data_IF_706527183724
#
_entry.id   IF_706527183724
#
_cell.length_a   1.000
_cell.length_b   1.000
_cell.length_c   1.000
_cell.angle_alpha   90.00
_cell.angle_beta   90.00
_cell.angle_gamma   90.00
#
_symmetry.space_group_name_H-M   'P 1'
#
loop_
_entity.id
_entity.type
_entity.pdbx_description
1 polymer ?
#
# COMPACT_ATOMS: atom_id res chain seq x y z
N UNK A 1 99.86 21.95 -2.05
CA UNK A 1 99.10 23.49 -1.72
C UNK A 1 97.92 23.18 -2.05
N UNK A 2 97.45 22.58 -3.21
CA UNK A 2 95.89 22.88 -4.23
C UNK A 2 94.56 22.39 -3.25
N UNK A 3 94.70 21.26 -2.46
CA UNK A 3 93.40 20.21 -2.09
C UNK A 3 93.18 21.53 -0.91
N UNK A 4 93.75 22.33 -0.47
CA UNK A 4 93.06 23.17 1.10
C UNK A 4 92.52 24.11 0.26
N UNK A 5 92.30 24.94 -0.85
CA UNK A 5 91.69 25.67 -1.32
C UNK A 5 90.36 25.40 -1.75
N UNK A 6 90.62 24.45 -2.03
CA UNK A 6 89.20 23.59 -3.13
C UNK A 6 88.26 23.29 -1.72
N UNK A 7 89.00 22.74 -0.92
CA UNK A 7 87.96 22.13 0.04
C UNK A 7 87.27 23.50 0.95
N UNK A 8 88.19 24.59 1.39
CA UNK A 8 87.39 26.10 1.84
C UNK A 8 86.78 26.74 1.12
N UNK A 9 86.88 26.64 -0.51
CA UNK A 9 85.33 27.30 -1.38
C UNK A 9 84.17 26.40 -1.30
N UNK A 10 84.22 25.26 -1.32
CA UNK A 10 82.84 24.04 -0.73
C UNK A 10 82.91 23.77 0.17
N UNK A 11 82.97 24.48 1.32
CA UNK A 11 82.48 24.85 2.58
C UNK A 11 81.77 25.91 2.99
N UNK A 12 81.95 27.45 2.43
CA UNK A 12 81.30 28.67 2.25
C UNK A 12 80.01 28.49 0.83
N UNK A 13 80.42 27.34 0.05
CA UNK A 13 78.92 27.07 -0.93
C UNK A 13 77.59 26.32 0.24
N UNK A 14 78.55 25.42 1.18
CA UNK A 14 77.21 24.77 1.69
C UNK A 14 75.80 25.56 2.19
N UNK A 15 76.43 26.55 3.16
CA UNK A 15 76.17 27.46 4.35
C UNK A 15 75.54 28.15 3.23
N UNK A 16 75.14 29.02 2.07
CA UNK A 16 74.72 29.60 1.46
C UNK A 16 73.79 29.08 0.45
N UNK A 17 73.85 27.43 0.22
CA UNK A 17 72.82 26.83 0.01
C UNK A 17 71.49 26.22 0.84
N UNK A 18 72.53 25.78 1.69
CA UNK A 18 71.24 25.69 3.10
C UNK A 18 70.41 26.89 3.42
N UNK A 19 70.41 27.73 3.51
CA UNK A 19 69.26 28.76 3.81
C UNK A 19 68.13 29.09 3.03
N UNK A 20 68.77 28.46 1.70
CA UNK A 20 67.64 28.75 0.27
C UNK A 20 66.63 27.58 0.48
N UNK A 21 67.19 26.55 0.68
CA UNK A 21 66.98 25.15 0.48
C UNK A 21 65.55 24.96 2.17
N UNK A 22 66.05 25.56 3.16
CA UNK A 22 65.29 25.05 4.51
C UNK A 22 64.14 26.20 3.93
N UNK A 23 63.86 27.63 3.45
CA UNK A 23 63.04 27.83 3.14
C UNK A 23 61.79 27.64 1.91
N UNK A 24 62.57 27.05 1.36
CA UNK A 24 61.51 26.09 0.28
C UNK A 24 61.13 25.07 0.62
N UNK A 25 61.76 24.20 1.53
CA UNK A 25 61.17 23.01 2.04
C UNK A 25 60.41 23.39 3.35
N UNK A 26 60.55 24.13 4.13
CA UNK A 26 59.56 24.57 5.12
C UNK A 26 58.17 25.22 4.48
N UNK A 27 58.28 26.32 3.59
CA UNK A 27 56.97 26.57 2.11
C UNK A 27 56.52 25.66 2.04
N UNK A 28 56.91 24.74 1.37
CA UNK A 28 56.45 23.24 1.13
C UNK A 28 56.02 21.91 2.20
N UNK A 29 56.11 22.48 3.18
CA UNK A 29 55.54 21.53 4.20
C UNK A 29 54.06 22.12 5.01
N UNK A 30 54.42 23.67 4.64
CA UNK A 30 52.99 24.43 5.65
C UNK A 30 52.19 24.36 4.17
N UNK A 31 52.62 24.21 2.90
CA UNK A 31 51.68 23.79 1.93
C UNK A 31 50.65 22.56 2.24
N UNK A 32 51.63 21.59 2.29
CA UNK A 32 50.82 20.00 2.74
C UNK A 32 50.27 20.26 3.78
N UNK A 33 51.04 20.71 4.76
CA UNK A 33 49.39 21.02 6.25
C UNK A 33 48.45 21.35 5.89
N UNK A 34 48.75 22.92 5.34
CA UNK A 34 47.11 23.51 4.46
C UNK A 34 45.96 22.52 3.53
N UNK A 35 46.80 21.94 2.98
CA UNK A 35 46.14 20.98 1.93
C UNK A 35 45.54 19.66 2.76
N UNK A 36 46.12 19.10 3.72
CA UNK A 36 45.68 18.16 4.64
C UNK A 36 44.54 18.47 5.35
N UNK A 37 44.44 20.12 6.47
CA UNK A 37 43.65 20.70 6.80
C UNK A 37 42.52 20.75 6.09
N UNK A 38 42.57 21.26 4.62
CA UNK A 38 41.88 21.85 3.40
C UNK A 38 41.26 20.19 3.56
N UNK A 39 41.60 19.44 3.29
CA UNK A 39 40.92 18.14 2.77
C UNK A 39 39.96 17.55 3.82
N UNK A 40 40.81 17.52 5.49
CA UNK A 40 39.66 17.39 6.28
C UNK A 40 38.76 17.86 6.18
N UNK A 41 38.54 18.96 6.37
CA UNK A 41 37.36 19.93 6.85
C UNK A 41 36.56 20.11 5.65
N UNK A 42 37.18 20.20 4.04
CA UNK A 42 36.02 19.94 2.52
C UNK A 42 36.37 18.60 2.02
N UNK A 43 37.09 17.91 1.81
CA UNK A 43 36.94 16.42 1.24
C UNK A 43 36.60 15.83 1.76
N UNK A 44 36.45 15.19 2.99
CA UNK A 44 35.98 14.10 4.23
C UNK A 44 34.08 14.43 3.76
N UNK A 45 33.64 15.43 4.15
CA UNK A 45 32.46 16.05 3.88
C UNK A 45 31.99 15.84 2.54
N UNK A 46 32.71 16.45 1.46
CA UNK A 46 32.33 16.07 0.34
C UNK A 46 31.85 14.22 -0.08
N UNK A 47 32.90 13.79 0.08
CA UNK A 47 32.85 12.46 -0.07
C UNK A 47 31.88 11.41 0.64
N UNK A 48 31.39 11.84 2.02
CA UNK A 48 30.76 11.60 2.63
C UNK A 48 29.13 11.38 2.36
N UNK A 49 28.97 12.77 1.66
CA UNK A 49 27.73 12.88 1.19
C UNK A 49 27.29 12.04 -0.50
N UNK A 50 28.56 11.81 -1.15
CA UNK A 50 28.38 11.32 -2.42
C UNK A 50 28.19 9.68 -2.12
N UNK A 51 29.15 9.32 -1.13
CA UNK A 51 28.73 7.69 -0.44
C UNK A 51 27.45 7.45 0.13
N UNK A 52 27.19 8.39 0.84
CA UNK A 52 25.65 8.49 1.75
C UNK A 52 24.22 8.64 0.57
N UNK A 53 24.32 9.39 -0.29
CA UNK A 53 22.94 9.22 -0.55
C UNK A 53 23.27 8.45 -1.96
N UNK A 54 24.09 7.69 -2.32
CA UNK A 54 23.63 6.45 -3.23
C UNK A 54 23.92 4.88 -2.24
N UNK A 55 24.43 5.08 -1.22
CA UNK A 55 24.45 3.52 -0.13
C UNK A 55 23.20 3.28 0.43
N UNK A 56 23.12 4.80 1.30
CA UNK A 56 21.96 4.54 2.10
C UNK A 56 20.10 4.54 1.49
N UNK A 57 20.23 5.11 0.52
CA UNK A 57 19.27 4.63 -0.16
C UNK A 57 18.81 3.23 -0.76
N UNK A 58 19.99 2.17 -0.10
CA UNK A 58 20.16 1.13 -0.73
C UNK A 58 19.53 0.01 0.57
N UNK A 59 20.14 0.72 1.81
CA UNK A 59 20.03 -0.11 3.02
C UNK A 59 18.53 0.46 3.94
N UNK A 60 17.90 1.13 3.23
CA UNK A 60 16.48 2.43 3.90
C UNK A 60 15.64 1.28 3.11
N UNK A 61 15.79 0.33 2.09
CA UNK A 61 14.61 -0.87 1.65
C UNK A 61 15.36 -1.89 1.87
N UNK A 62 14.97 -2.48 3.00
CA UNK A 62 14.66 -3.85 3.51
C UNK A 62 14.14 -4.00 4.73
N UNK A 63 12.79 -4.04 4.60
CA UNK A 63 11.99 -4.11 4.64
C UNK A 63 10.77 -4.33 3.42
N UNK A 64 10.49 -5.29 2.57
CA UNK A 64 9.12 -5.71 2.42
C UNK A 64 8.03 -5.93 3.46
N UNK A 65 7.63 -5.43 3.88
CA UNK A 65 6.30 -5.60 4.92
C UNK A 65 5.55 -6.53 4.10
N UNK A 66 5.27 -8.01 4.62
CA UNK A 66 4.54 -8.45 3.76
C UNK A 66 2.97 -8.23 3.70
N UNK A 67 2.93 -7.16 3.03
CA UNK A 67 1.51 -6.44 3.09
C UNK A 67 0.40 -7.33 2.93
N UNK A 68 -0.42 -8.23 3.99
CA UNK A 68 -0.88 -9.30 3.95
C UNK A 68 -2.71 -8.74 3.91
N UNK A 69 -3.33 -8.47 2.36
CA UNK A 69 -4.45 -8.50 2.41
C UNK A 69 -5.89 -9.17 3.20
N UNK A 70 -6.81 -8.41 3.94
CA UNK A 70 -7.58 -9.75 3.85
C UNK A 70 -8.24 -10.50 3.45
N UNK A 71 -9.00 -11.71 3.60
CA UNK A 71 -9.80 -12.30 2.79
C UNK A 71 -11.38 -11.90 2.49
N UNK A 72 -11.31 -12.20 1.08
CA UNK A 72 -12.66 -11.78 0.65
C UNK A 72 -13.73 -12.00 1.28
N UNK A 73 -14.63 -11.66 1.46
CA UNK A 73 -15.66 -11.84 2.36
C UNK A 73 -16.76 -12.56 1.45
N UNK A 74 -17.95 -13.32 1.81
CA UNK A 74 -18.59 -14.43 1.39
C UNK A 74 -20.07 -13.95 1.91
N UNK A 75 -21.00 -13.50 0.71
CA UNK A 75 -22.66 -13.30 0.89
C UNK A 75 -23.28 -14.69 0.89
N UNK A 76 -24.16 -15.24 1.49
CA UNK A 76 -25.23 -16.38 1.54
C UNK A 76 -26.37 -16.04 1.37
N UNK A 77 -27.00 -14.80 1.78
CA UNK A 77 -28.53 -14.88 1.56
C UNK A 77 -28.82 -13.88 0.10
N UNK A 78 -28.52 -13.88 -0.94
CA UNK A 78 -28.13 -13.59 -1.97
C UNK A 78 -29.71 -13.90 -2.92
N UNK A 79 -30.62 -13.67 -3.21
CA UNK A 79 -31.93 -14.33 -3.73
C UNK A 79 -31.34 -13.79 -5.44
N UNK A 80 -31.67 -14.87 -6.50
CA UNK A 80 -31.81 -14.67 -7.65
C UNK A 80 -32.73 -13.67 -8.58
N UNK A 81 -34.25 -13.55 -7.49
CA UNK A 81 -35.02 -12.49 -7.78
C UNK A 81 -36.01 -12.11 -6.70
N UNK A 82 -36.30 -11.02 -6.68
CA UNK A 82 -37.29 -10.72 -5.60
C UNK A 82 -38.12 -9.27 -6.10
N UNK A 83 -39.22 -9.27 -5.62
CA UNK A 83 -40.51 -8.24 -6.01
C UNK A 83 -40.45 -6.95 -5.03
N UNK A 84 -39.40 -6.87 -3.66
CA UNK A 84 -39.34 -6.13 -2.90
C UNK A 84 -38.39 -5.24 -3.25
N UNK A 85 -38.09 -3.99 -2.66
CA UNK A 85 -37.55 -2.56 -3.31
C UNK A 85 -36.19 -2.80 -2.58
N UNK A 86 -36.43 -3.26 -0.84
CA UNK A 86 -35.40 -3.58 -0.34
C UNK A 86 -35.19 -5.15 0.13
N UNK A 87 -33.94 -5.61 0.45
CA UNK A 87 -33.38 -6.87 0.92
C UNK A 87 -32.58 -7.08 1.82
N UNK A 88 -32.24 -8.13 2.62
CA UNK A 88 -31.66 -8.29 3.46
C UNK A 88 -30.37 -8.86 2.94
N UNK A 89 -29.22 -8.99 3.29
CA UNK A 89 -27.78 -9.36 2.21
C UNK A 89 -26.90 -9.51 3.98
N UNK A 90 -26.84 -10.87 4.26
CA UNK A 90 -26.22 -11.99 4.79
C UNK A 90 -25.09 -12.39 4.55
N UNK A 91 -24.07 -12.51 5.34
CA UNK A 91 -22.78 -13.30 4.81
C UNK A 91 -21.34 -13.47 5.76
N UNK A 92 -20.33 -13.79 5.46
CA UNK A 92 -19.41 -14.24 6.62
C UNK A 92 -17.86 -13.42 6.47
N UNK A 93 -17.45 -13.38 6.69
CA UNK A 93 -15.87 -12.28 6.76
C UNK A 93 -15.00 -12.45 8.01
N UNK A 94 -13.39 -12.06 8.00
CA UNK A 94 -12.83 -12.35 9.24
C UNK A 94 -13.35 -11.02 10.21
N UNK A 95 -13.49 -11.31 11.70
CA UNK A 95 -14.21 -10.95 12.59
C UNK A 95 -13.49 -9.36 12.96
N UNK A 96 -13.86 -7.95 12.80
CA UNK A 96 -13.28 -6.90 13.67
C UNK A 96 -12.81 -6.14 11.55
N UNK A 97 -13.84 -7.19 10.65
CA UNK A 97 -13.15 -5.74 9.46
C UNK A 97 -14.33 -5.52 9.10
N UNK A 98 -14.31 -4.69 8.53
CA UNK A 98 -15.20 -3.46 7.79
C UNK A 98 -15.52 -4.20 7.09
N UNK A 99 -16.56 -4.63 6.92
CA UNK A 99 -17.60 -4.78 4.89
C UNK A 99 -17.96 -4.08 4.34
N UNK A 100 -17.54 -3.39 3.04
CA UNK A 100 -18.85 -2.61 2.43
C UNK A 100 -19.19 -3.58 1.24
N UNK A 101 -20.64 -3.07 1.03
CA UNK A 101 -21.35 -3.55 0.08
C UNK A 101 -21.18 -2.63 -1.21
N UNK A 102 -21.48 -3.20 -2.48
CA UNK A 102 -21.49 -2.65 -3.93
C UNK A 102 -22.83 -3.51 -4.42
N UNK A 103 -23.78 -2.25 -5.11
CA UNK A 103 -24.64 -2.82 -5.64
C UNK A 103 -24.47 -1.88 -7.21
N UNK A 104 -23.93 -2.80 -8.39
CA UNK A 104 -23.69 -1.47 -9.85
C UNK A 104 -22.72 -0.60 -9.35
N UNK A 105 -22.29 -0.76 -8.85
CA UNK A 105 -20.66 -0.44 -8.78
C UNK A 105 -21.03 0.45 -7.68
N UNK A 106 -22.09 1.07 -7.18
CA UNK A 106 -22.24 2.22 -6.21
C UNK A 106 -21.85 1.47 -4.87
N UNK A 107 -21.72 2.09 -3.97
CA UNK A 107 -21.39 2.06 -2.24
C UNK A 107 -22.59 2.15 -1.60
N UNK A 108 -23.15 1.16 -1.24
CA UNK A 108 -24.58 0.67 -0.81
C UNK A 108 -25.00 0.87 0.88
N UNK A 109 -23.95 0.25 1.15
CA UNK A 109 -23.81 -0.06 2.63
C UNK A 109 -22.31 -0.61 3.09
N UNK A 110 -22.05 -0.20 4.53
CA UNK A 110 -20.71 -0.35 5.33
C UNK A 110 -21.07 -0.83 6.58
N UNK A 111 -20.40 -2.52 7.02
CA UNK A 111 -20.85 -2.50 8.75
C UNK A 111 -19.41 -3.66 9.09
N UNK A 112 -19.38 -3.25 10.60
CA UNK A 112 -18.69 -3.97 10.77
C UNK A 112 -18.73 -5.39 11.33
N UNK A 113 -18.26 -6.23 10.78
CA UNK A 113 -18.18 -8.24 11.58
C UNK A 113 -17.95 -8.45 12.45
N UNK A 114 -18.76 -9.34 13.45
CA UNK A 114 -19.07 -9.38 14.47
C UNK A 114 -17.95 -10.37 14.67
N UNK A 115 -17.79 -10.66 15.92
CA UNK A 115 -17.50 -11.55 16.86
C UNK A 115 -17.14 -12.90 16.07
N UNK A 116 -18.31 -13.47 15.62
CA UNK A 116 -18.53 -14.58 15.02
C UNK A 116 -18.11 -14.74 13.51
N UNK A 117 -17.95 -13.72 13.41
CA UNK A 117 -17.58 -13.65 11.82
C UNK A 117 -18.49 -12.88 10.38
N UNK A 118 -19.80 -12.88 11.58
CA UNK A 118 -21.15 -12.78 10.79
C UNK A 118 -21.17 -11.20 10.52
N UNK A 119 -22.14 -10.85 9.53
CA UNK A 119 -22.50 -9.93 9.06
C UNK A 119 -23.73 -9.75 8.20
N UNK A 120 -24.62 -9.07 8.66
CA UNK A 120 -26.27 -8.90 7.71
C UNK A 120 -26.37 -6.93 7.61
N UNK A 121 -26.60 -6.78 6.70
CA UNK A 121 -26.89 -5.65 5.57
C UNK A 121 -28.40 -5.58 5.44
N UNK A 122 -29.51 -4.78 6.40
CA UNK A 122 -30.88 -5.26 6.49
C UNK A 122 -31.02 -3.40 5.68
N UNK A 123 -32.46 -3.99 5.11
CA UNK A 123 -32.67 -2.79 4.24
C UNK A 123 -32.00 -1.85 3.17
N UNK A 124 -31.35 -3.11 2.51
CA UNK A 124 -30.68 -2.56 1.19
C UNK A 124 -31.15 -2.36 -0.10
N UNK A 125 -31.60 -0.84 -0.37
CA UNK A 125 -32.13 -0.53 -1.77
C UNK A 125 -31.18 -1.15 -2.72
N UNK A 126 -32.53 -1.76 -3.85
CA UNK A 126 -32.32 -2.22 -5.30
C UNK A 126 -32.52 -1.23 -6.03
N UNK A 127 -31.67 -1.11 -7.62
CA UNK A 127 -31.69 -0.38 -8.54
C UNK A 127 -33.30 -0.94 -9.24
N UNK A 128 -33.68 -0.74 -10.07
CA UNK A 128 -34.68 -1.13 -11.17
C UNK A 128 -33.83 -2.25 -11.88
N UNK A 129 -34.38 -3.08 -12.28
CA UNK A 129 -34.40 -4.41 -12.92
C UNK A 129 -33.20 -5.63 -12.39
N UNK A 130 -31.49 -4.88 -13.39
CA UNK A 130 -31.11 -6.05 -12.57
C UNK A 130 -29.92 -5.81 -11.77
N UNK A 131 -29.25 -6.04 -10.90
CA UNK A 131 -28.99 -5.50 -9.76
C UNK A 131 -27.22 -6.60 -9.86
N UNK A 132 -26.45 -5.92 -9.89
CA UNK A 132 -24.91 -6.47 -9.48
C UNK A 132 -24.65 -6.42 -7.86
N UNK A 133 -24.48 -7.54 -7.34
CA UNK A 133 -24.04 -7.59 -5.83
C UNK A 133 -23.00 -8.03 -5.63
N UNK A 134 -21.49 -7.56 -5.08
CA UNK A 134 -20.66 -7.92 -4.09
C UNK A 134 -20.32 -6.99 -3.30
N UNK A 135 -19.06 -7.40 -2.33
CA UNK A 135 -18.16 -6.49 -1.40
C UNK A 135 -16.92 -6.55 -1.43
N UNK A 136 -16.52 -6.13 -0.49
CA UNK A 136 -14.91 -6.08 -0.31
C UNK A 136 -14.83 -6.18 1.55
N UNK A 137 -13.75 -6.42 1.76
CA UNK A 137 -13.44 -6.53 3.21
C UNK A 137 -12.36 -5.53 3.38
N UNK A 138 -12.39 -5.02 4.88
CA UNK A 138 -11.36 -3.62 4.71
C UNK A 138 -11.03 -3.59 6.38
N UNK A 139 -9.48 -3.70 6.37
CA UNK A 139 -9.11 -3.98 7.27
C UNK A 139 -8.28 -2.84 8.22
N UNK A 140 -9.27 -1.75 8.82
CA UNK A 140 -8.65 -0.56 9.47
C UNK A 140 -7.21 -0.46 10.25
N UNK A 141 -6.82 -1.22 10.81
CA UNK A 141 -5.33 -1.77 11.41
C UNK A 141 -4.01 -1.26 10.54
N UNK A 142 -4.06 -2.18 9.04
CA UNK A 142 -2.97 -1.96 7.94
C UNK A 142 -4.12 -1.28 6.80
N UNK A 143 -4.97 -0.86 6.93
CA UNK A 143 -5.86 -0.19 5.57
C UNK A 143 -5.52 -1.04 4.65
N UNK A 144 -5.87 -2.06 4.35
CA UNK A 144 -6.01 -3.01 3.23
C UNK A 144 -7.55 -3.27 3.03
N UNK A 145 -7.58 -3.37 1.69
CA UNK A 145 -8.68 -4.32 1.33
C UNK A 145 -8.31 -5.22 0.46
N UNK A 146 -9.81 -6.52 0.90
CA UNK A 146 -9.73 -7.68 0.34
C UNK A 146 -9.68 -7.65 -1.73
N UNK A 147 -9.80 -8.82 -2.07
CA UNK A 147 -9.88 -8.77 -3.25
C UNK A 147 -11.57 -8.65 -3.18
N UNK A 148 -12.19 -8.74 -4.89
CA UNK A 148 -13.52 -8.19 -5.09
C UNK A 148 -14.19 -10.05 -4.46
N UNK A 149 -15.50 -9.83 -3.73
CA UNK A 149 -15.77 -11.25 -3.24
C UNK A 149 -16.77 -11.74 -4.93
N UNK A 150 -16.96 -12.47 -4.98
CA UNK A 150 -17.79 -13.41 -5.78
C UNK A 150 -19.45 -12.24 -5.92
N UNK A 151 -19.50 -11.95 -7.35
CA UNK A 151 -20.59 -11.39 -7.84
C UNK A 151 -21.76 -12.10 -7.79
N UNK A 152 -23.12 -11.49 -7.73
CA UNK A 152 -23.98 -12.37 -7.39
C UNK A 152 -25.03 -11.15 -8.23
N UNK A 153 -25.41 -11.69 -8.79
CA UNK A 153 -26.78 -10.90 -10.03
C UNK A 153 -28.15 -11.28 -9.70
N UNK A 154 -29.13 -10.16 -9.39
CA UNK A 154 -30.49 -10.42 -8.55
C UNK A 154 -31.43 -9.56 -9.31
N UNK A 155 -32.34 -9.91 -9.69
CA UNK A 155 -33.15 -9.64 -11.01
C UNK A 155 -34.30 -9.23 -10.15
N UNK A 156 -34.69 -7.85 -10.13
CA UNK A 156 -36.35 -7.08 -9.68
C UNK A 156 -37.46 -7.57 -10.75
N UNK A 157 -38.11 -8.28 -9.78
CA UNK A 157 -39.28 -8.98 -10.68
C UNK A 157 -39.98 -7.57 -10.41
N UNK A 158 -41.23 -7.43 -11.76
CA UNK A 158 -42.03 -6.15 -11.68
C UNK A 158 -43.12 -6.91 -12.61
N UNK A 159 -43.54 -8.11 -12.50
CA UNK A 159 -44.14 -8.68 -13.32
C UNK A 159 -45.42 -9.17 -12.56
N UNK A 160 -46.87 -8.55 -12.27
CA UNK A 160 -47.47 -9.34 -11.71
C UNK A 160 -47.99 -10.73 -12.02
N UNK A 161 -48.43 -11.37 -11.26
CA UNK A 161 -48.71 -12.63 -11.43
C UNK A 161 -49.94 -12.50 -12.07
N UNK A 162 -49.95 -13.93 -13.47
CA UNK A 162 -51.46 -13.99 -14.46
C UNK A 162 -51.94 -15.08 -13.69
N UNK A 163 -53.28 -13.78 -13.90
CA UNK A 163 -54.56 -14.45 -13.05
C UNK A 163 -55.15 -15.83 -14.02
N UNK A 164 -54.64 -16.96 -13.76
CA UNK A 164 -55.45 -17.76 -14.28
C UNK A 164 -56.70 -17.89 -13.60
N UNK A 165 -58.08 -18.05 -14.64
CA UNK A 165 -59.03 -17.47 -14.35
C UNK A 165 -59.76 -19.25 -14.11
N UNK A 166 -59.72 -20.30 -12.86
CA UNK A 166 -59.48 -21.23 -12.45
C UNK A 166 -61.46 -21.23 -12.51
N UNK A 167 -62.09 -21.85 -13.14
CA UNK A 167 -63.87 -21.86 -13.07
C UNK A 167 -63.73 -22.25 -12.02
N UNK A 168 -64.20 -21.96 -10.55
CA UNK A 168 -64.66 -23.11 -9.61
C UNK A 168 -66.08 -23.86 -10.03
N UNK A 169 -65.60 -24.90 -9.99
CA UNK A 169 -66.26 -25.83 -10.08
C UNK A 169 -67.72 -25.98 -9.49
N UNK A 170 -69.02 -25.02 -9.61
CA UNK A 170 -70.32 -24.97 -8.83
C UNK A 170 -71.02 -26.59 -8.68
N UNK A 171 -70.38 -26.47 -7.35
CA UNK A 171 -70.81 -28.08 -6.69
C UNK A 171 -72.29 -27.69 -6.31
N UNK A 172 -73.46 -28.64 -7.55
CA UNK A 172 -74.73 -28.50 -7.57
C UNK A 172 -74.97 -29.47 -6.57
N UNK A 173 -75.71 -28.52 -5.78
CA UNK A 173 -76.33 -28.79 -4.51
C UNK A 173 -77.17 -30.27 -4.90
N UNK A 174 -77.16 -31.56 -4.60
CA UNK A 174 -78.00 -32.66 -4.64
C UNK A 174 -79.30 -32.38 -3.94
N UNK A 175 -80.11 -32.22 -4.24
CA UNK A 175 -81.29 -32.15 -4.02
C UNK A 175 -81.87 -33.55 -3.58
N UNK A 176 -81.72 -34.05 -2.52
CA UNK A 176 -82.52 -35.08 -2.02
C UNK A 176 -83.90 -35.08 -2.62
N UNK A 177 -84.78 -35.53 -3.35
CA UNK A 177 -85.68 -36.11 -3.99
C UNK A 177 -85.87 -37.18 -2.64
N UNK A 178 -87.33 -37.17 -1.76
CA UNK A 178 -87.54 -38.10 -0.78
C UNK A 178 -88.84 -39.01 -1.43
#
# INVERSE_FOLDING_TARGET
MLNLFVDMVRSRLYSIKEKRELRQASFLIVVAIVLLIGFVFWGLPTLALLVGNNLIRQTGQTQQEIEIRPASPVLTDVPESTREDKITISGYAQPGLEVTLYINAQERAKMLVDEAGEFSFVGVPLDPDVNEIYAFAYNPTNKLESEKSRVYTLIKDKKPPELVDHPCPVVERFRLVG
#
